data_IF_194629708652
#
_entry.id   IF_194629708652
#
_cell.length_a   1.000
_cell.length_b   1.000
_cell.length_c   1.000
_cell.angle_alpha   90.00
_cell.angle_beta   90.00
_cell.angle_gamma   90.00
#
_symmetry.space_group_name_H-M   'P 1'
#
loop_
_entity.id
_entity.type
_entity.pdbx_description
1 polymer ?
#
# COMPACT_ATOMS: atom_id res chain seq x y z
N UNK A 1 8.90 -20.80 -7.55
CA UNK A 1 7.29 -20.51 -7.81
C UNK A 1 7.36 -19.03 -7.99
N UNK A 2 6.96 -18.47 -8.96
CA UNK A 2 7.06 -16.50 -9.14
C UNK A 2 6.67 -16.18 -7.90
N UNK A 3 6.41 -15.86 -7.06
CA UNK A 3 6.07 -14.60 -5.74
C UNK A 3 5.57 -13.72 -6.15
N UNK A 4 3.95 -14.01 -6.44
CA UNK A 4 3.48 -13.31 -7.37
C UNK A 4 2.97 -12.20 -5.99
N UNK A 5 3.64 -10.45 -6.00
CA UNK A 5 3.44 -9.73 -4.90
C UNK A 5 2.10 -9.82 -4.83
N UNK A 6 1.90 -9.71 -3.07
CA UNK A 6 0.88 -10.23 -2.70
C UNK A 6 0.16 -8.47 -2.27
N UNK A 7 -0.84 -8.43 -3.20
CA UNK A 7 -1.64 -6.75 -3.38
C UNK A 7 -3.10 -7.02 -2.70
N UNK A 8 -2.93 -6.40 -1.59
CA UNK A 8 -4.29 -6.63 -0.60
C UNK A 8 -4.71 -5.45 -0.49
N UNK A 9 -5.97 -5.28 -1.24
CA UNK A 9 -6.73 -3.82 -1.49
C UNK A 9 -7.77 -3.87 -0.09
N UNK A 10 -7.43 -2.89 0.62
CA UNK A 10 -8.54 -2.57 1.91
C UNK A 10 -9.22 -1.53 1.75
N UNK A 11 -10.40 -1.16 1.74
CA UNK A 11 -11.80 -0.15 1.60
C UNK A 11 -11.92 -0.01 3.50
N UNK A 12 -11.43 1.66 3.84
CA UNK A 12 -11.60 1.63 5.47
C UNK A 12 -13.15 1.70 4.78
N UNK A 13 -13.78 2.44 6.56
CA UNK A 13 -14.84 2.55 6.60
C UNK A 13 -15.60 4.00 6.07
N UNK A 14 -14.55 4.87 5.95
CA UNK A 14 -14.44 6.53 5.52
C UNK A 14 -14.93 6.37 3.89
N UNK A 15 -14.81 5.32 3.04
CA UNK A 15 -14.50 5.01 1.56
C UNK A 15 -13.17 5.41 0.98
N UNK A 16 -12.47 5.38 1.48
CA UNK A 16 -10.78 5.65 1.61
C UNK A 16 -10.10 4.22 1.28
N UNK A 17 -9.57 3.59 0.20
CA UNK A 17 -8.79 2.63 0.01
C UNK A 17 -7.49 3.07 0.65
N UNK A 18 -6.96 1.58 0.71
CA UNK A 18 -5.88 1.76 1.39
C UNK A 18 -5.29 0.02 0.59
N UNK A 19 -3.65 0.10 0.49
CA UNK A 19 -3.33 -1.02 -0.33
C UNK A 19 -2.15 -1.94 0.89
N UNK A 20 -2.09 -2.90 0.94
CA UNK A 20 -0.92 -3.47 1.83
C UNK A 20 -0.29 -4.66 0.88
N UNK A 21 1.37 -4.32 1.05
CA UNK A 21 2.20 -4.60 0.13
C UNK A 21 3.49 -5.01 0.75
N UNK A 22 4.29 -6.63 1.22
CA UNK A 22 5.15 -6.85 2.04
C UNK A 22 4.98 -6.38 3.24
N UNK A 23 3.68 -6.28 3.95
CA UNK A 23 3.60 -5.93 5.35
C UNK A 23 3.37 -4.38 5.56
N UNK A 24 3.48 -3.87 4.58
CA UNK A 24 3.55 -1.92 4.46
C UNK A 24 2.19 -1.99 3.95
N UNK A 25 1.46 -0.57 4.72
CA UNK A 25 0.64 0.07 4.20
C UNK A 25 0.59 0.98 3.24
N UNK A 26 -0.02 1.10 1.97
CA UNK A 26 0.00 2.19 1.44
C UNK A 26 -1.61 2.88 1.10
N UNK A 27 -1.66 4.76 1.39
CA UNK A 27 -2.74 5.02 1.35
C UNK A 27 -2.88 5.60 -0.23
N UNK A 28 -4.49 5.25 -1.29
CA UNK A 28 -4.15 5.68 -2.39
C UNK A 28 -4.20 7.47 -2.72
N UNK A 29 -3.67 7.68 -3.31
CA UNK A 29 -3.88 9.64 -3.40
C UNK A 29 -4.27 9.75 -4.91
N UNK A 30 -3.91 8.82 -6.18
CA UNK A 30 -4.62 9.07 -7.04
C UNK A 30 -5.03 7.87 -8.12
N UNK A 31 -6.40 7.70 -8.69
CA UNK A 31 -7.13 6.70 -9.78
C UNK A 31 -6.88 7.24 -10.79
N UNK A 32 -5.61 7.60 -12.02
CA UNK A 32 -6.50 7.63 -12.97
C UNK A 32 -5.93 6.70 -13.86
N UNK A 33 -5.51 6.81 -15.25
CA UNK A 33 -4.79 5.22 -15.66
C UNK A 33 -4.29 4.17 -14.97
N UNK A 34 -3.47 4.63 -13.57
CA UNK A 34 -3.19 4.01 -12.93
C UNK A 34 -2.98 4.56 -11.58
N UNK A 35 -3.06 3.73 -10.70
CA UNK A 35 -3.48 3.87 -9.02
C UNK A 35 -1.77 4.54 -8.75
N UNK A 36 -1.68 5.30 -7.77
CA UNK A 36 -0.80 5.98 -7.14
C UNK A 36 -0.64 5.99 -5.82
N UNK A 37 -0.41 5.47 -5.12
CA UNK A 37 -0.51 4.20 -3.70
C UNK A 37 1.43 5.40 -3.26
N UNK A 38 0.80 5.78 -1.65
CA UNK A 38 2.34 6.49 -1.40
C UNK A 38 2.10 5.43 0.35
N UNK A 39 3.16 5.25 0.97
CA UNK A 39 3.40 4.26 1.91
C UNK A 39 2.60 5.57 3.17
N UNK A 40 2.06 4.57 4.26
CA UNK A 40 1.36 5.50 5.40
C UNK A 40 2.08 6.30 6.08
N UNK A 41 3.46 6.00 6.49
CA UNK A 41 4.59 7.03 7.15
C UNK A 41 5.08 8.11 5.91
N UNK A 42 4.33 8.52 5.28
CA UNK A 42 4.64 9.19 4.16
C UNK A 42 4.93 10.53 5.31
N UNK A 43 4.27 11.15 5.69
CA UNK A 43 3.95 12.22 7.19
C UNK A 43 5.52 11.90 7.66
N UNK A 44 6.21 10.79 7.79
CA UNK A 44 7.19 10.54 8.98
C UNK A 44 8.16 10.36 8.10
N UNK A 45 8.38 11.16 6.51
CA UNK A 45 9.66 10.98 6.02
C UNK A 45 9.58 9.65 4.97
N UNK A 46 9.05 8.99 4.67
CA UNK A 46 8.78 7.79 3.93
C UNK A 46 8.53 8.04 2.64
N UNK A 47 9.70 8.32 1.55
CA UNK A 47 9.22 8.08 0.56
C UNK A 47 8.95 6.74 -0.49
N UNK A 48 8.58 5.85 0.30
CA UNK A 48 7.78 4.89 -0.49
C UNK A 48 6.81 4.57 -1.02
N UNK A 49 6.33 4.62 -1.90
CA UNK A 49 5.36 4.89 -3.24
C UNK A 49 5.56 3.36 -3.98
N UNK A 50 4.09 2.99 -4.46
CA UNK A 50 3.80 1.85 -5.54
C UNK A 50 2.29 2.64 -6.62
N UNK A 51 3.18 1.91 -7.65
CA UNK A 51 2.15 2.48 -9.16
C UNK A 51 1.39 0.73 -9.46
N UNK A 52 0.19 0.50 -9.28
CA UNK A 52 -0.30 -0.46 -9.74
C UNK A 52 -1.16 -0.03 -10.89
N UNK A 53 -1.67 -1.23 -11.60
CA UNK A 53 -2.85 -1.34 -12.74
C UNK A 53 -3.92 -0.57 -12.02
N UNK A 54 -5.19 -0.41 -12.69
CA UNK A 54 -6.82 -0.09 -12.08
C UNK A 54 -6.90 -0.93 -11.20
N UNK A 55 -7.05 -2.12 -11.48
CA UNK A 55 -7.23 -3.72 -10.92
C UNK A 55 -6.67 -3.97 -9.50
N UNK A 56 -5.11 -2.99 -9.11
CA UNK A 56 -4.54 -3.76 -8.77
C UNK A 56 -3.46 -5.09 -8.51
N UNK A 57 -3.80 -5.86 -9.66
CA UNK A 57 -3.24 -6.88 -9.94
C UNK A 57 -1.73 -7.10 -9.78
N UNK A 58 -1.46 -6.33 -10.48
CA UNK A 58 0.23 -5.99 -10.22
C UNK A 58 0.78 -4.72 -9.95
N UNK A 59 1.77 -4.09 -9.53
CA UNK A 59 3.07 -3.50 -9.34
C UNK A 59 3.40 -3.53 -10.90
N UNK A 60 3.35 -2.24 -11.32
CA UNK A 60 3.98 -1.27 -12.20
C UNK A 60 5.32 -1.00 -12.19
N UNK A 61 5.68 0.00 -11.03
CA UNK A 61 6.42 0.81 -10.01
C UNK A 61 6.49 0.46 -9.07
N UNK A 62 8.13 0.47 -8.68
CA UNK A 62 8.00 0.67 -6.42
C UNK A 62 9.17 2.04 -6.39
N UNK A 63 8.82 2.87 -5.64
CA UNK A 63 9.62 3.70 -4.98
C UNK A 63 10.39 3.41 -3.34
N UNK A 64 11.64 3.27 -3.06
CA UNK A 64 12.01 2.43 -2.36
C UNK A 64 11.31 3.18 -0.74
N UNK A 65 11.67 2.33 0.28
CA UNK A 65 11.08 2.82 1.51
C UNK A 65 12.71 3.52 2.36
N UNK A 66 12.57 4.46 3.24
CA UNK A 66 14.13 4.64 4.15
C UNK A 66 14.14 3.50 5.21
N UNK A 67 15.27 3.25 5.10
CA UNK A 67 15.59 2.08 6.08
C UNK A 67 14.49 2.52 7.85
N UNK A 68 14.25 4.01 8.05
CA UNK A 68 13.09 3.92 9.08
C UNK A 68 12.07 3.64 8.63
N UNK A 69 11.39 3.08 8.10
CA UNK A 69 10.38 2.99 7.66
C UNK A 69 9.98 0.90 7.53
N UNK A 70 10.27 0.61 8.92
CA UNK A 70 9.86 -0.80 9.32
C UNK A 70 8.58 -1.26 8.57
N UNK A 71 8.31 -2.77 8.17
CA UNK A 71 7.02 -3.32 8.02
C UNK A 71 6.47 -3.27 9.20
N UNK A 72 4.87 -2.94 9.27
CA UNK A 72 4.09 -2.62 10.40
C UNK A 72 3.14 -3.47 10.71
N UNK A 73 3.62 -5.07 10.89
CA UNK A 73 2.48 -6.08 10.98
C UNK A 73 1.40 -5.68 11.77
N UNK A 74 1.44 -5.44 12.60
CA UNK A 74 0.34 -4.67 13.31
C UNK A 74 -0.90 -3.93 12.35
N UNK A 75 -0.08 -2.75 12.04
CA UNK A 75 -0.91 -1.88 10.94
C UNK A 75 -1.64 -2.65 10.04
N UNK A 76 -0.93 -3.50 9.62
CA UNK A 76 -1.29 -4.48 8.18
C UNK A 76 -2.46 -5.37 8.41
N UNK A 77 -2.27 -6.22 9.73
CA UNK A 77 -3.17 -7.05 10.52
C UNK A 77 -4.33 -6.16 10.46
N UNK A 78 -4.26 -5.06 11.12
CA UNK A 78 -5.74 -4.25 11.31
C UNK A 78 -6.44 -3.95 10.36
N UNK A 79 -5.38 -3.51 9.39
CA UNK A 79 -6.51 -3.31 7.87
C UNK A 79 -7.07 -4.21 7.02
N UNK A 80 -6.02 -5.03 7.66
CA UNK A 80 -6.60 -6.62 7.05
C UNK A 80 -8.16 -7.42 7.62
N UNK A 81 -8.04 -7.02 9.05
CA UNK A 81 -9.30 -7.39 9.66
C UNK A 81 -10.21 -5.98 9.15
N UNK A 82 -9.76 -5.17 8.47
CA UNK A 82 -11.02 -3.97 7.96
C UNK A 82 -11.24 -3.60 9.60
N UNK A 83 -10.37 -3.26 11.16
CA UNK A 83 -10.54 -2.93 11.85
C UNK A 83 -10.50 -0.98 12.15
N UNK A 84 -10.56 -0.44 11.44
CA UNK A 84 -10.27 1.14 11.25
C UNK A 84 -11.59 1.52 10.82
#
# INVERSE_FOLDING_TARGET
MADVPELRLVQNRCGGMSLVHEGRAYKLKRAGRQKYWRCSKDKKGCGGAIWTNLDVTSVIKQNDHIESCPVDEHLAYKMEKRQF
#
